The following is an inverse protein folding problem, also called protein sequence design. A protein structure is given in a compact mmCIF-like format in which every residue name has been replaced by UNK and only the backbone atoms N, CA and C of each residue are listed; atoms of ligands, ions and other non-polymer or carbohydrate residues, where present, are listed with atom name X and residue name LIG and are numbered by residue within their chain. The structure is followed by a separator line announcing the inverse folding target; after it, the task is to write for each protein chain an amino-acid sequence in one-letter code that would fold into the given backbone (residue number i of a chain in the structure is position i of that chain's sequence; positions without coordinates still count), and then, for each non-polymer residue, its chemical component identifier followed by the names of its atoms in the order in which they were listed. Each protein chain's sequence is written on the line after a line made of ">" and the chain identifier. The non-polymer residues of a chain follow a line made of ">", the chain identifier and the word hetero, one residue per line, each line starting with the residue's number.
data_IF_237158496180
#
_entry.id   IF_237158496180
#
_cell.length_a   1.000
_cell.length_b   1.000
_cell.length_c   1.000
_cell.angle_alpha   90.00
_cell.angle_beta   90.00
_cell.angle_gamma   90.00
#
_symmetry.space_group_name_H-M   'P 1'
#
loop_
_entity.id
_entity.type
_entity.pdbx_description
1 polymer ?
#
# COMPACT_ATOMS: atom_id res chain seq x y z
N UNK A 1 -23.14 -2.71 -20.81
CA UNK A 1 -23.04 -1.49 -20.04
C UNK A 1 -22.15 -1.16 -19.22
N UNK A 2 -21.85 0.13 -18.71
CA UNK A 2 -20.03 0.42 -18.78
C UNK A 2 -20.21 -0.09 -17.45
N UNK A 3 -18.68 -0.57 -17.38
CA UNK A 3 -18.20 -1.09 -16.16
C UNK A 3 -17.62 0.03 -15.60
N UNK A 4 -18.31 -0.87 -14.15
CA UNK A 4 -17.77 0.70 -12.67
C UNK A 4 -15.91 0.57 -12.92
N UNK A 5 -15.03 1.01 -13.13
CA UNK A 5 -14.14 0.70 -13.02
C UNK A 5 -13.38 1.84 -11.83
N UNK A 6 -12.75 0.58 -11.00
CA UNK A 6 -12.12 0.96 -9.60
C UNK A 6 -10.85 1.04 -9.84
N UNK A 7 -9.88 2.15 -8.25
CA UNK A 7 -8.79 1.74 -7.90
C UNK A 7 -8.81 0.71 -7.67
N UNK A 8 -7.71 -0.42 -8.81
CA UNK A 8 -7.08 -1.72 -7.88
C UNK A 8 -8.14 -2.84 -8.79
N UNK A 9 -8.72 -2.07 -9.74
CA UNK A 9 -9.33 -3.43 -11.00
C UNK A 9 -8.63 -3.71 -11.65
N UNK A 10 -9.11 -4.96 -12.12
CA UNK A 10 -8.24 -5.49 -13.55
C UNK A 10 -9.33 -4.87 -14.45
N UNK A 11 -8.76 -4.74 -15.83
CA UNK A 11 -9.26 -4.52 -17.07
C UNK A 11 -8.73 -5.30 -18.06
N UNK A 12 -9.39 -5.43 -19.64
CA UNK A 12 -8.62 -5.62 -20.61
C UNK A 12 -8.15 -4.36 -21.22
N UNK A 13 -7.76 -4.69 -21.71
CA UNK A 13 -7.41 -3.20 -22.84
C UNK A 13 -7.41 -3.58 -24.24
N UNK A 14 -8.50 -2.98 -24.96
CA UNK A 14 -8.79 -2.93 -26.15
C UNK A 14 -9.12 -1.56 -26.87
N UNK A 15 -8.96 -1.50 -27.96
CA UNK A 15 -9.14 -0.19 -28.91
C UNK A 15 -8.31 0.69 -28.87
N UNK A 16 -7.19 0.62 -28.40
CA UNK A 16 -6.03 1.98 -28.48
C UNK A 16 -6.02 1.89 -30.12
N UNK A 17 -5.52 3.07 -30.56
CA UNK A 17 -5.08 3.31 -31.98
C UNK A 17 -3.75 3.42 -32.20
N UNK A 18 -3.06 3.77 -31.34
CA UNK A 18 -1.59 4.67 -31.15
C UNK A 18 -0.43 3.36 -30.71
N UNK A 19 -1.11 2.78 -30.08
CA UNK A 19 -0.53 1.12 -28.92
C UNK A 19 -1.52 0.12 -29.31
N UNK A 20 -1.82 -0.41 -30.43
CA UNK A 20 -2.66 -1.68 -30.72
C UNK A 20 -1.88 -2.84 -30.81
N UNK A 21 -0.40 -3.27 -30.23
CA UNK A 21 -0.07 -4.22 -29.63
C UNK A 21 -0.40 -4.42 -28.18
N UNK A 22 -0.89 -3.27 -27.69
CA UNK A 22 -1.90 -3.83 -26.14
C UNK A 22 -3.15 -4.20 -25.56
N UNK A 23 -3.43 -3.67 -27.53
CA UNK A 23 -5.20 -4.63 -27.22
C UNK A 23 -4.80 -6.05 -26.74
N UNK A 24 -5.65 -6.61 -26.00
CA UNK A 24 -5.71 -7.52 -25.44
C UNK A 24 -4.86 -7.88 -23.74
N UNK A 25 -3.91 -6.95 -23.92
CA UNK A 25 -3.48 -7.15 -22.71
C UNK A 25 -4.45 -6.42 -21.25
N UNK A 26 -3.72 -7.33 -20.11
CA UNK A 26 -4.83 -7.25 -18.90
C UNK A 26 -3.64 -6.19 -18.01
N UNK A 27 -4.62 -5.23 -17.55
CA UNK A 27 -4.11 -4.30 -17.00
C UNK A 27 -4.63 -3.91 -15.52
N UNK A 28 -3.83 -3.57 -14.63
CA UNK A 28 -4.44 -3.09 -13.48
C UNK A 28 -4.64 -1.38 -13.34
N UNK A 29 -5.87 -1.21 -12.98
CA UNK A 29 -6.04 0.21 -12.77
C UNK A 29 -5.44 0.60 -11.29
N UNK A 30 -4.48 2.20 -11.63
CA UNK A 30 -4.19 2.38 -10.07
C UNK A 30 -4.30 3.34 -9.92
N UNK A 31 -4.65 4.96 -10.71
CA UNK A 31 -5.31 6.05 -10.50
C UNK A 31 -6.02 6.41 -11.64
N UNK A 32 -7.41 7.21 -11.05
CA UNK A 32 -8.28 7.88 -12.16
C UNK A 32 -7.39 9.84 -12.22
N UNK A 33 -7.04 9.48 -13.49
CA UNK A 33 -6.51 11.16 -14.03
C UNK A 33 -7.38 12.30 -14.29
N UNK A 34 -8.37 12.58 -13.64
CA UNK A 34 -9.31 13.43 -13.61
C UNK A 34 -9.28 14.85 -14.86
N UNK A 35 -7.75 15.53 -14.99
CA UNK A 35 -7.44 16.40 -16.10
C UNK A 35 -7.28 15.92 -17.22
N UNK A 36 -6.97 14.55 -17.61
CA UNK A 36 -6.80 14.18 -18.63
C UNK A 36 -7.66 13.19 -19.31
N UNK A 37 -8.95 12.47 -18.24
CA UNK A 37 -9.75 11.48 -18.31
C UNK A 37 -9.58 9.97 -18.22
N UNK A 38 -8.52 9.79 -18.21
CA UNK A 38 -7.74 8.62 -18.27
C UNK A 38 -7.12 8.11 -16.86
N UNK A 39 -7.36 6.75 -17.38
CA UNK A 39 -6.80 6.01 -16.47
C UNK A 39 -5.36 5.84 -16.17
N UNK A 40 -4.88 5.97 -15.49
CA UNK A 40 -3.34 5.07 -15.02
C UNK A 40 -3.33 3.72 -14.61
N UNK A 41 -2.68 3.20 -15.59
CA UNK A 41 -3.35 1.49 -15.51
C UNK A 41 -1.57 0.76 -15.56
N UNK A 42 -1.35 -0.34 -14.95
CA UNK A 42 -0.46 -0.78 -15.34
C UNK A 42 -0.34 -2.08 -16.27
N UNK A 43 0.92 -2.29 -16.89
CA UNK A 43 -0.09 -4.13 -17.76
C UNK A 43 0.96 -5.06 -16.81
N UNK A 44 0.25 -6.32 -16.68
CA UNK A 44 0.41 -6.72 -16.10
C UNK A 44 1.64 -7.54 -16.96
N UNK A 45 1.59 -8.33 -18.47
CA UNK A 45 2.82 -8.72 -19.16
C UNK A 45 3.98 -8.04 -19.17
N UNK A 46 3.71 -6.68 -19.29
CA UNK A 46 5.63 -5.86 -19.31
C UNK A 46 5.43 -4.88 -17.88
N UNK A 47 4.94 -4.85 -17.15
CA UNK A 47 4.77 -4.16 -15.81
C UNK A 47 4.65 -2.88 -16.21
N UNK A 48 4.56 -2.13 -17.72
CA UNK A 48 4.72 -0.99 -18.32
C UNK A 48 3.47 0.31 -17.41
N UNK A 49 3.63 1.73 -17.09
CA UNK A 49 2.48 2.29 -16.45
C UNK A 49 2.17 3.17 -18.42
N UNK A 50 1.08 3.29 -18.20
CA UNK A 50 0.27 3.53 -19.15
C UNK A 50 -1.18 4.13 -18.65
N UNK A 51 -1.44 5.29 -19.70
CA UNK A 51 -2.44 6.05 -19.76
C UNK A 51 -3.80 5.41 -20.92
N UNK A 52 -4.92 4.80 -20.05
CA UNK A 52 -5.80 4.13 -21.05
C UNK A 52 -7.18 4.87 -20.94
N UNK A 53 -8.42 5.16 -22.07
CA UNK A 53 -9.19 5.61 -21.94
C UNK A 53 -10.48 4.92 -20.78
N UNK A 54 -11.19 4.94 -20.21
CA UNK A 54 -12.31 4.29 -19.73
C UNK A 54 -12.97 3.36 -21.00
N UNK A 55 -13.07 3.71 -22.05
CA UNK A 55 -13.67 3.36 -23.28
C UNK A 55 -12.88 2.19 -23.87
N UNK A 56 -11.61 2.16 -23.43
CA UNK A 56 -10.59 1.25 -24.29
C UNK A 56 -10.81 0.40 -22.72
N UNK A 57 -11.17 0.03 -22.12
CA UNK A 57 -11.44 -0.49 -21.02
C UNK A 57 -12.83 -1.73 -20.64
N UNK A 58 -12.44 -2.83 -20.90
CA UNK A 58 -13.13 -4.07 -20.50
C UNK A 58 -12.70 -4.68 -19.11
N UNK A 59 -14.19 -4.37 -18.49
CA UNK A 59 -13.93 -5.41 -16.84
C UNK A 59 -13.67 -6.94 -17.32
N UNK A 60 -12.68 -7.30 -16.52
CA UNK A 60 -12.73 -9.04 -16.40
C UNK A 60 -13.21 -9.36 -15.19
N UNK A 61 -14.20 -10.24 -14.90
CA UNK A 61 -14.53 -10.75 -13.68
C UNK A 61 -13.60 -11.80 -13.20
N UNK A 62 -12.99 -11.92 -12.09
CA UNK A 62 -11.84 -12.62 -12.07
C UNK A 62 -12.86 -14.15 -11.08
N UNK A 63 -12.78 -14.52 -11.96
CA UNK A 63 -13.14 -15.84 -11.34
C UNK A 63 -12.34 -16.82 -10.70
N UNK A 64 -12.26 -16.79 -8.72
CA UNK A 64 -11.18 -17.93 -8.35
C UNK A 64 -11.82 -18.49 -7.89
N UNK A 65 -11.86 -19.97 -7.58
CA UNK A 65 -12.30 -21.00 -7.09
C UNK A 65 -12.54 -20.59 -5.51
N UNK A 66 -14.25 -21.13 -5.53
CA UNK A 66 -14.15 -21.08 -3.73
C UNK A 66 -14.07 -22.68 -3.11
N UNK A 67 -13.08 -22.67 -2.32
CA UNK A 67 -12.45 -23.37 -1.29
C UNK A 67 -13.37 -23.05 -0.11
N UNK A 68 -13.81 -23.40 0.37
CA UNK A 68 -14.50 -23.32 2.38
C UNK A 68 -13.55 -24.17 2.99
N UNK A 69 -13.33 -24.02 4.40
CA UNK A 69 -12.84 -24.53 5.47
C UNK A 69 -13.26 -24.33 6.45
N UNK A 70 -13.56 -24.66 7.68
CA UNK A 70 -14.37 -23.89 8.81
C UNK A 70 -13.83 -23.43 9.61
N UNK A 71 -14.23 -22.31 10.50
CA UNK A 71 -14.04 -21.77 11.88
C UNK A 71 -13.43 -22.59 13.11
N UNK A 72 -12.93 -22.00 13.92
CA UNK A 72 -12.38 -22.42 14.91
C UNK A 72 -12.34 -21.26 16.07
N UNK A 73 -13.07 -21.17 17.13
CA UNK A 73 -13.12 -20.28 18.71
C UNK A 73 -11.67 -20.32 18.73
N UNK A 74 -11.43 -19.20 19.96
CA UNK A 74 -11.73 -19.11 21.30
C UNK A 74 -11.38 -17.47 21.44
N UNK A 75 -11.60 -17.62 22.64
CA UNK A 75 -11.39 -15.51 23.08
C UNK A 75 -10.29 -15.79 23.87
N UNK A 76 -10.03 -14.03 23.86
CA UNK A 76 -9.83 -13.43 25.47
C UNK A 76 -9.19 -12.42 25.53
N UNK A 77 -9.50 -11.03 25.85
CA UNK A 77 -8.44 -10.55 26.58
C UNK A 77 -8.41 -8.88 26.06
N UNK A 78 -9.46 -7.99 27.01
CA UNK A 78 -9.66 -6.55 27.44
C UNK A 78 -8.84 -5.51 26.92
N UNK A 79 -9.15 -4.33 26.37
CA UNK A 79 -8.20 -3.02 26.39
C UNK A 79 -9.33 -2.32 25.80
N UNK A 80 -9.33 -0.41 26.69
CA UNK A 80 -10.44 0.24 26.74
C UNK A 80 -10.18 1.07 25.40
N UNK A 81 -11.81 1.52 25.07
CA UNK A 81 -11.73 2.65 24.39
C UNK A 81 -12.26 4.10 25.23
N UNK A 82 -12.01 4.83 23.92
CA UNK A 82 -11.81 6.44 24.36
C UNK A 82 -12.12 7.08 23.16
N UNK A 83 -14.18 6.91 22.49
CA UNK A 83 -14.23 7.73 22.69
C UNK A 83 -14.88 9.51 22.34
N UNK A 84 -15.50 9.39 20.95
CA UNK A 84 -16.31 10.57 20.57
C UNK A 84 -15.85 12.24 20.38
N UNK A 85 -16.54 12.78 19.17
CA UNK A 85 -16.87 14.21 18.85
C UNK A 85 -15.82 14.27 17.57
N UNK A 86 -16.39 14.82 16.52
CA UNK A 86 -17.14 15.56 16.24
C UNK A 86 -16.71 16.62 15.49
N UNK A 87 -17.43 17.05 14.42
CA UNK A 87 -17.76 18.23 13.55
C UNK A 87 -16.52 18.98 12.93
N UNK A 88 -16.80 19.41 11.65
CA UNK A 88 -17.28 20.02 10.24
C UNK A 88 -16.52 19.72 9.26
N UNK A 89 -17.13 19.48 8.24
CA UNK A 89 -17.16 18.89 6.76
C UNK A 89 -16.70 20.26 5.54
N UNK A 90 -16.38 21.43 6.29
CA UNK A 90 -16.43 22.51 5.18
C UNK A 90 -14.73 23.62 4.97
N UNK A 91 -13.81 22.41 5.17
CA UNK A 91 -12.31 22.92 5.04
C UNK A 91 -11.34 22.36 4.12
N UNK A 92 -11.90 21.11 3.51
CA UNK A 92 -10.94 20.66 1.80
C UNK A 92 -11.28 21.39 0.94
N UNK A 93 -9.95 22.34 0.60
CA UNK A 93 -9.84 22.36 -1.13
C UNK A 93 -8.85 22.69 -0.84
N UNK A 94 -7.45 22.09 -2.20
CA UNK A 94 -6.44 22.39 -2.16
C UNK A 94 -5.64 23.52 -2.92
N UNK A 95 -4.81 23.99 -3.03
CA UNK A 95 -4.00 25.01 -3.53
C UNK A 95 -2.56 24.43 -3.58
N UNK A 96 -2.36 23.43 -4.49
CA UNK A 96 -1.41 23.67 -4.96
C UNK A 96 -0.26 24.71 -5.44
N UNK A 97 1.42 25.20 -4.90
CA UNK A 97 1.77 25.73 -5.61
C UNK A 97 3.15 24.85 -5.53
N UNK A 98 4.16 24.99 -6.50
CA UNK A 98 5.40 24.35 -6.74
C UNK A 98 6.34 24.60 -5.80
N UNK A 99 7.66 23.81 -5.32
CA UNK A 99 9.14 24.16 -4.93
C UNK A 99 10.23 23.66 -5.72
N UNK A 100 10.62 24.45 -6.15
CA UNK A 100 11.83 24.59 -7.40
C UNK A 100 13.15 23.62 -6.85
N UNK A 101 13.88 23.43 -7.95
CA UNK A 101 15.16 22.67 -8.24
C UNK A 101 16.04 23.09 -7.85
N UNK A 102 17.06 23.00 -7.07
CA UNK A 102 18.55 23.26 -6.68
C UNK A 102 19.00 22.07 -5.94
N UNK A 103 19.88 21.08 -5.85
CA UNK A 103 20.66 20.99 -5.35
C UNK A 103 20.66 19.56 -5.37
N UNK A 104 21.85 18.98 -6.34
CA UNK A 104 22.17 17.68 -6.36
C UNK A 104 22.29 16.40 -5.23
N UNK A 105 20.89 15.21 -5.62
CA UNK A 105 21.07 14.23 -4.33
C UNK A 105 21.37 13.32 -6.09
N UNK A 106 22.69 12.63 -6.00
CA UNK A 106 23.28 11.37 -6.66
C UNK A 106 22.26 10.62 -6.33
N UNK A 107 21.62 9.73 -7.49
CA UNK A 107 21.11 8.15 -7.55
C UNK A 107 21.52 7.50 -7.07
N UNK A 108 21.08 7.19 -6.09
CA UNK A 108 21.57 6.19 -4.55
C UNK A 108 20.34 5.50 -3.87
N UNK A 109 19.08 5.16 -5.16
CA UNK A 109 18.40 4.57 -4.64
C UNK A 109 17.87 3.16 -5.40
N UNK A 110 18.68 2.83 -6.90
CA UNK A 110 18.64 1.51 -7.29
C UNK A 110 19.12 0.36 -7.19
N UNK A 111 20.65 0.62 -6.47
CA UNK A 111 21.33 -0.73 -5.77
C UNK A 111 21.06 -1.36 -4.60
N UNK A 112 20.40 -0.40 -3.74
CA UNK A 112 20.06 -1.12 -2.29
C UNK A 112 18.77 -2.08 -2.63
N UNK A 113 17.71 -1.39 -3.62
CA UNK A 113 16.46 -2.39 -3.50
C UNK A 113 16.93 -3.36 -4.15
N UNK A 114 17.73 -4.02 -5.70
CA UNK A 114 18.02 -5.07 -5.95
C UNK A 114 18.68 -6.20 -4.92
N UNK A 115 19.26 -5.69 -4.35
CA UNK A 115 19.88 -6.48 -3.43
C UNK A 115 18.64 -7.10 -2.57
N UNK A 116 17.67 -6.35 -2.21
CA UNK A 116 16.99 -7.25 -1.29
C UNK A 116 15.93 -7.76 -1.60
N UNK A 117 15.90 -8.05 -3.43
CA UNK A 117 15.25 -9.26 -4.45
C UNK A 117 15.85 -10.07 -4.68
N UNK A 118 15.06 -11.13 -4.65
CA UNK A 118 16.03 -12.60 -4.89
C UNK A 118 15.37 -12.79 -6.45
N UNK A 119 16.10 -13.87 -7.40
CA UNK A 119 15.54 -14.05 -8.47
C UNK A 119 13.93 -14.01 -9.46
N UNK A 120 13.17 -14.58 -7.77
CA UNK A 120 11.92 -14.53 -8.39
C UNK A 120 10.50 -12.71 -8.15
N UNK A 121 11.57 -11.44 -7.78
CA UNK A 121 11.36 -10.46 -7.26
C UNK A 121 10.61 -10.70 -6.17
N UNK A 122 11.06 -11.56 -5.10
CA UNK A 122 10.30 -11.53 -4.02
C UNK A 122 11.40 -11.05 -2.94
N UNK A 123 10.80 -10.99 -1.71
CA UNK A 123 11.95 -10.62 -0.71
C UNK A 123 13.24 -11.41 -0.42
N UNK A 124 14.07 -10.78 -0.57
CA UNK A 124 15.46 -12.17 -0.62
C UNK A 124 15.31 -11.94 1.23
N UNK A 125 15.33 -11.00 1.75
CA UNK A 125 15.78 -10.73 3.50
C UNK A 125 14.43 -10.86 4.17
N UNK A 126 14.27 -11.09 5.64
CA UNK A 126 13.72 -11.44 6.18
C UNK A 126 13.71 -9.82 6.85
N UNK A 127 11.87 -9.87 7.03
CA UNK A 127 11.76 -8.52 7.97
C UNK A 127 11.64 -8.44 9.31
N UNK A 128 12.15 -7.28 9.77
CA UNK A 128 11.44 -7.43 11.75
C UNK A 128 11.89 -5.78 11.81
N UNK A 129 11.03 -5.72 13.06
CA UNK A 129 10.77 -4.34 13.44
C UNK A 129 11.86 -3.66 13.88
N UNK A 130 12.12 -2.46 13.42
CA UNK A 130 12.85 -2.08 14.04
C UNK A 130 13.37 -1.27 15.42
N UNK A 131 12.85 -1.34 15.98
CA UNK A 131 12.17 -1.36 17.76
C UNK A 131 13.20 -2.42 18.34
N UNK A 132 12.18 -3.59 18.58
CA UNK A 132 12.38 -4.62 19.46
C UNK A 132 12.81 -6.04 18.49
N UNK A 133 12.90 -5.79 17.14
CA UNK A 133 13.63 -7.03 16.57
C UNK A 133 12.33 -8.25 16.64
N UNK A 134 11.37 -7.95 16.74
CA UNK A 134 10.41 -8.93 16.62
C UNK A 134 10.17 -9.92 15.03
N UNK A 135 9.79 -10.68 14.38
CA UNK A 135 10.06 -11.21 12.95
C UNK A 135 8.64 -10.34 12.45
N UNK A 136 8.38 -10.13 11.31
CA UNK A 136 7.20 -9.14 10.73
C UNK A 136 6.82 -10.20 9.51
N UNK A 137 7.79 -10.54 8.79
CA UNK A 137 7.46 -10.81 7.28
C UNK A 137 8.80 -11.93 6.99
N UNK A 138 8.66 -13.47 6.77
CA UNK A 138 10.00 -14.08 6.48
C UNK A 138 10.08 -13.89 4.96
N UNK A 139 10.96 -14.86 4.87
CA UNK A 139 12.12 -14.45 3.20
C UNK A 139 11.11 -14.99 1.74
N UNK A 140 10.97 -14.70 0.92
CA UNK A 140 10.19 -15.08 -0.18
C UNK A 140 8.85 -15.29 -0.18
N UNK A 141 8.32 -14.61 0.31
CA UNK A 141 6.73 -14.30 0.70
C UNK A 141 6.02 -12.90 0.08
N UNK A 142 6.62 -12.07 -0.15
CA UNK A 142 6.52 -10.92 -0.13
C UNK A 142 7.10 -9.93 -1.46
N UNK A 143 6.04 -9.37 -2.56
CA UNK A 143 6.58 -8.34 -4.01
C UNK A 143 7.16 -7.22 -3.71
N UNK A 144 7.86 -6.94 -4.13
CA UNK A 144 8.24 -4.85 -3.72
C UNK A 144 7.25 -4.46 -4.76
N UNK A 145 6.61 -3.60 -4.43
CA UNK A 145 5.98 -2.02 -5.36
C UNK A 145 6.86 -1.03 -4.97
N UNK A 146 6.76 -0.40 -6.00
CA UNK A 146 7.26 1.24 -6.09
C UNK A 146 6.18 2.21 -6.12
N UNK A 147 5.60 2.22 -5.23
CA UNK A 147 4.52 3.33 -4.89
C UNK A 147 4.84 3.66 -3.67
N UNK A 148 4.67 5.26 -3.64
CA UNK A 148 4.33 6.22 -2.65
C UNK A 148 2.54 6.31 -1.80
N UNK A 149 2.81 6.59 -0.17
CA UNK A 149 1.94 6.69 0.10
C UNK A 149 2.02 7.68 1.86
N UNK A 150 0.86 8.72 1.81
CA UNK A 150 1.36 9.69 3.22
C UNK A 150 0.83 8.27 4.19
N UNK A 151 2.11 8.49 5.23
CA UNK A 151 2.51 8.02 6.44
C UNK A 151 2.07 9.01 7.85
N UNK A 152 1.31 8.59 8.84
CA UNK A 152 1.91 9.15 10.09
C UNK A 152 3.17 8.74 10.12
N UNK A 153 4.33 9.71 11.25
CA UNK A 153 5.67 9.47 11.02
C UNK A 153 5.54 8.17 12.48
N UNK A 154 6.70 7.22 12.12
CA UNK A 154 7.24 6.28 13.61
C UNK A 154 7.40 7.48 15.03
N UNK A 155 6.61 6.13 15.72
CA UNK A 155 7.23 7.50 17.18
C UNK A 155 8.39 7.38 17.79
N UNK A 156 9.00 8.74 18.00
CA UNK A 156 10.74 8.58 18.63
C UNK A 156 10.94 9.08 17.75
N UNK A 157 11.00 8.82 16.10
CA UNK A 157 11.88 10.34 15.29
C UNK A 157 11.77 12.13 15.86
N UNK A 158 11.07 11.76 16.63
CA UNK A 158 10.84 13.68 17.11
C UNK A 158 11.14 13.60 18.63
N UNK A 159 11.79 14.52 19.47
CA UNK A 159 12.03 14.13 20.34
C UNK A 159 10.59 14.88 20.93
N UNK A 160 9.41 13.75 21.68
CA UNK A 160 8.32 14.62 22.38
C UNK A 160 7.29 14.21 21.34
N UNK A 161 6.77 13.08 20.57
CA UNK A 161 4.97 13.14 20.51
C UNK A 161 5.17 11.55 21.09
N UNK A 162 3.89 11.78 22.20
CA UNK A 162 3.42 10.75 23.00
C UNK A 162 2.53 10.09 21.72
N UNK A 163 2.47 8.49 21.70
CA UNK A 163 1.50 8.01 20.88
C UNK A 163 0.21 8.88 21.43
N UNK A 164 -0.50 9.56 20.67
CA UNK A 164 -2.08 9.38 20.65
C UNK A 164 -2.06 9.08 18.94
N UNK A 165 -2.98 8.29 18.58
CA UNK A 165 -3.24 8.09 17.79
C UNK A 165 -3.99 9.75 16.89
N UNK A 166 -3.72 10.59 16.96
CA UNK A 166 -4.00 12.11 16.65
C UNK A 166 -3.77 12.10 15.25
N UNK A 167 -5.05 12.34 15.27
CA UNK A 167 -5.66 12.83 13.21
C UNK A 167 -5.24 13.62 13.01
N UNK A 168 -3.97 14.40 13.67
CA UNK A 168 -3.04 15.34 12.79
C UNK A 168 -1.92 15.17 12.96
N UNK A 169 -1.15 14.12 13.15
CA UNK A 169 -0.11 14.13 13.04
C UNK A 169 0.76 14.36 11.97
N UNK A 170 1.81 14.55 11.48
CA UNK A 170 2.48 15.31 10.15
C UNK A 170 2.69 14.44 9.34
N UNK A 171 1.73 14.13 8.39
CA UNK A 171 2.31 12.76 7.55
C UNK A 171 3.31 12.73 6.85
N UNK A 172 4.01 11.54 6.58
CA UNK A 172 5.62 11.53 5.68
C UNK A 172 5.05 11.05 4.95
N UNK A 173 5.79 11.45 3.57
CA UNK A 173 5.75 10.89 2.31
C UNK A 173 6.62 9.49 2.24
N UNK A 174 5.74 8.39 2.23
CA UNK A 174 6.67 7.00 2.53
C UNK A 174 6.69 6.44 0.99
N UNK A 175 7.81 6.52 0.29
CA UNK A 175 8.53 5.49 -1.08
C UNK A 175 8.33 3.95 -0.96
N UNK A 176 8.23 3.17 -1.84
CA UNK A 176 8.42 1.76 -1.37
C UNK A 176 7.79 0.61 -0.60
N UNK A 177 7.25 -0.33 -1.19
CA UNK A 177 6.21 -1.20 -0.26
C UNK A 177 6.28 -2.31 -0.19
N UNK A 178 6.39 -3.71 0.30
CA UNK A 178 6.16 -5.16 0.01
C UNK A 178 4.54 -4.78 0.10
N UNK A 179 4.08 -5.76 -0.87
CA UNK A 179 2.98 -6.26 -1.30
C UNK A 179 2.44 -7.64 -0.44
N UNK A 180 1.72 -7.68 0.57
CA UNK A 180 1.28 -8.97 1.20
C UNK A 180 -0.17 -9.32 0.31
N UNK A 181 -0.39 -10.63 0.12
CA UNK A 181 -1.71 -10.93 -0.31
C UNK A 181 -2.31 -12.16 0.85
N UNK A 182 -1.76 -12.09 1.48
CA UNK A 182 -2.20 -13.12 2.56
C UNK A 182 -1.85 -12.36 4.08
N UNK A 183 -2.46 -12.20 5.22
CA UNK A 183 -2.04 -11.55 6.17
C UNK A 183 -1.92 -12.91 7.03
N UNK A 184 -1.55 -14.32 6.42
CA UNK A 184 -0.76 -15.47 7.11
C UNK A 184 0.44 -15.60 6.95
N UNK A 185 0.57 -14.79 5.70
CA UNK A 185 2.59 -14.64 5.75
C UNK A 185 2.88 -13.97 6.54
N UNK A 186 1.91 -13.06 7.54
CA UNK A 186 2.72 -12.10 8.72
C UNK A 186 3.30 -13.24 9.50
N UNK A 187 4.69 -13.38 10.06
CA UNK A 187 5.12 -13.88 11.53
C UNK A 187 4.47 -13.64 12.67
N UNK A 188 4.49 -12.22 12.64
CA UNK A 188 3.71 -11.37 13.60
C UNK A 188 2.99 -9.89 13.37
N UNK A 189 2.30 -9.62 13.11
CA UNK A 189 1.24 -8.48 13.01
C UNK A 189 0.29 -7.81 13.89
N UNK A 190 0.81 -6.54 14.42
CA UNK A 190 -0.42 -5.66 15.21
C UNK A 190 -1.03 -5.06 14.12
N UNK A 191 -1.99 -4.52 14.47
CA UNK A 191 -2.91 -3.80 14.06
C UNK A 191 -3.74 -3.19 14.67
N UNK A 192 -4.15 -1.35 13.95
CA UNK A 192 -4.64 -0.22 14.96
C UNK A 192 -5.81 -0.03 14.66
N UNK A 193 -6.80 0.26 15.23
CA UNK A 193 -7.94 0.70 15.43
C UNK A 193 -8.50 1.31 13.70
N UNK A 194 -9.52 1.04 12.75
CA UNK A 194 -9.82 1.89 11.43
C UNK A 194 -10.10 2.72 11.73
N UNK A 195 -9.26 3.54 10.99
CA UNK A 195 -9.17 4.77 10.65
C UNK A 195 -10.49 5.40 9.66
N UNK A 196 -10.66 6.96 9.57
CA UNK A 196 -11.57 7.42 8.30
C UNK A 196 -11.13 6.67 7.07
N UNK A 197 -12.22 6.05 6.09
CA UNK A 197 -12.28 5.37 4.96
C UNK A 197 -12.19 4.38 4.89
N UNK A 198 -11.87 3.44 6.36
CA UNK A 198 -11.84 2.35 6.65
C UNK A 198 -10.42 1.65 6.12
N UNK A 199 -9.32 2.64 6.33
CA UNK A 199 -7.70 2.38 6.81
C UNK A 199 -7.61 1.65 7.64
N UNK A 200 -6.19 0.44 8.10
CA UNK A 200 -5.62 0.47 8.95
C UNK A 200 -4.20 0.51 8.76
N UNK A 201 -3.52 0.84 10.09
CA UNK A 201 -2.07 0.87 10.31
C UNK A 201 -1.55 -0.69 10.36
N UNK A 202 -0.32 -1.16 10.58
CA UNK A 202 0.03 -2.34 10.66
C UNK A 202 1.19 -1.75 11.78
N UNK A 203 1.27 -2.37 12.98
CA UNK A 203 2.15 -2.06 14.03
C UNK A 203 3.00 -3.12 14.00
N UNK A 204 4.00 -3.04 15.13
CA UNK A 204 4.90 -4.39 15.50
C UNK A 204 3.72 -4.81 16.31
N UNK A 205 3.82 -6.22 16.46
CA UNK A 205 3.32 -7.18 17.62
C UNK A 205 3.73 -7.02 19.07
N UNK A 206 4.95 -6.59 18.95
CA UNK A 206 5.23 -7.02 20.24
C UNK A 206 5.38 -5.94 20.70
N UNK A 207 5.91 -4.56 20.45
CA UNK A 207 6.05 -3.56 21.05
C UNK A 207 4.92 -2.02 20.91
N UNK A 208 4.09 -2.79 19.86
CA UNK A 208 3.32 -1.52 19.58
C UNK A 208 4.18 -0.16 18.54
N UNK A 209 4.78 0.08 18.19
CA UNK A 209 5.25 0.46 17.40
C UNK A 209 5.01 1.15 16.11
N UNK A 210 4.69 1.36 15.14
CA UNK A 210 3.93 1.84 13.80
C UNK A 210 4.07 3.39 13.43
N UNK A 211 3.25 3.25 12.60
CA UNK A 211 2.93 2.76 11.45
C UNK A 211 4.05 2.07 10.74
N UNK A 212 4.08 0.63 10.55
CA UNK A 212 4.65 0.28 9.52
C UNK A 212 4.98 -0.15 8.39
N UNK A 213 3.62 -0.01 8.57
CA UNK A 213 2.82 -0.25 7.08
C UNK A 213 0.76 0.26 7.35
N UNK A 214 0.08 -0.40 6.08
CA UNK A 214 -1.03 0.07 5.79
C UNK A 214 -2.19 -1.17 5.08
N UNK A 215 -3.33 -0.93 5.48
CA UNK A 215 -3.78 -1.71 4.19
C UNK A 215 -5.72 -1.39 4.69
N UNK A 216 -6.21 -1.34 3.52
CA UNK A 216 -7.66 -0.65 3.40
C UNK A 216 -8.34 -2.53 3.14
N UNK A 217 -8.25 -3.25 2.16
CA UNK A 217 -8.25 -4.60 2.08
C UNK A 217 -7.20 -5.57 2.76
N UNK A 218 -7.84 -6.48 3.34
CA UNK A 218 -7.16 -7.76 3.57
C UNK A 218 -6.44 -8.20 2.85
N UNK A 219 -6.51 -8.47 1.98
CA UNK A 219 -5.83 -9.38 0.45
C UNK A 219 -4.77 -8.23 0.03
N UNK A 220 -4.65 -7.10 0.67
CA UNK A 220 -3.85 -5.91 0.28
C UNK A 220 -3.14 -5.33 0.72
N UNK A 221 -2.08 -5.64 1.62
CA UNK A 221 -1.45 -5.24 2.80
C UNK A 221 0.17 -4.42 2.68
N UNK A 222 0.59 -3.52 2.83
CA UNK A 222 1.53 -2.55 2.56
C UNK A 222 2.44 -2.48 3.73
N UNK A 223 3.96 -2.60 3.06
CA UNK A 223 4.46 -2.62 4.83
C UNK A 223 5.69 -1.79 3.88
N UNK A 224 6.23 -0.98 4.51
CA UNK A 224 6.87 0.18 3.86
C UNK A 224 8.68 -0.34 4.28
N UNK A 225 9.09 -0.22 3.17
CA UNK A 225 10.86 -0.74 2.78
C UNK A 225 11.28 0.39 3.87
N UNK A 226 11.03 1.16 4.10
CA UNK A 226 11.75 2.12 4.97
C UNK A 226 11.51 2.28 6.61
N UNK A 227 10.66 1.14 6.45
CA UNK A 227 10.60 1.49 7.97
C UNK A 227 10.14 -0.58 9.16
N UNK A 228 11.11 -1.03 8.03
CA UNK A 228 11.31 -2.66 8.82
C UNK A 228 12.84 -2.57 8.97
N UNK A 229 13.39 -3.60 9.50
CA UNK A 229 14.79 -4.00 9.41
C UNK A 229 14.65 -5.30 8.56
N UNK A 230 16.13 -5.63 7.73
CA UNK A 230 16.33 -6.51 7.01
C UNK A 230 17.79 -7.28 7.95
N UNK A 231 17.13 -8.98 7.51
CA UNK A 231 17.91 -10.14 8.30
C UNK A 231 18.06 -10.93 7.61
#
# INVERSE_FOLDING_TARGET
>A
EKADHSVGSRARVEGLAKRTDLNGAEVVLLSWEADVGRWAARCDATGEHMRVRPANLVAIAESAPAVELKAASDACGSGETLQSLGVPLSAVLPRGRPVDISGAVRDESEGDLESLLDADGMNKLAMQCRVCGCSVLPRGKVQFIDTQAQMPPMPGTHKKAAATAATDAPMELVSGFWLVKDKFDFDNMGVTRPIEGGMRYIICAECDMGPIGWFRDEKKMHVAVARVRYR
#
